data_IF_396608160907
#
_entry.id   IF_396608160907
#
_cell.length_a   1.000
_cell.length_b   1.000
_cell.length_c   1.000
_cell.angle_alpha   90.00
_cell.angle_beta   90.00
_cell.angle_gamma   90.00
#
_symmetry.space_group_name_H-M   'P 1'
#
loop_
_entity.id
_entity.type
_entity.pdbx_description
1 polymer ?
#
# COMPACT_ATOMS: atom_id res chain seq x y z
N UNK A 1 -6.98 0.04 -17.80
CA UNK A 1 -5.81 0.14 -16.56
C UNK A 1 -5.61 -0.79 -15.47
N UNK A 2 -4.71 -2.02 -15.80
CA UNK A 2 -4.25 -2.86 -14.08
C UNK A 2 -4.02 -1.50 -13.49
N UNK A 3 -4.59 -1.37 -12.28
CA UNK A 3 -4.06 -1.30 -11.02
C UNK A 3 -2.25 -1.29 -10.69
N UNK A 4 -1.83 -0.13 -9.43
CA UNK A 4 -0.68 -0.90 -9.20
C UNK A 4 -0.60 -2.24 -8.46
N UNK A 5 -0.02 -3.45 -8.37
CA UNK A 5 -0.03 -4.37 -8.08
C UNK A 5 1.82 -4.20 -6.69
N UNK A 6 0.47 -4.13 -5.34
CA UNK A 6 2.06 -3.91 -4.51
C UNK A 6 1.93 -5.69 -3.64
N UNK A 7 3.13 -6.38 -3.42
CA UNK A 7 2.98 -6.93 -2.77
C UNK A 7 4.42 -6.59 -1.63
N UNK A 8 3.13 -6.88 -0.26
CA UNK A 8 4.18 -6.16 0.75
C UNK A 8 4.48 -7.65 2.01
N UNK A 9 5.26 -8.04 1.79
CA UNK A 9 5.87 -9.38 2.51
C UNK A 9 4.86 -10.88 2.11
N UNK A 10 5.12 -11.01 0.89
CA UNK A 10 4.00 -12.02 0.42
C UNK A 10 2.66 -11.72 0.38
N UNK A 11 2.10 -10.88 0.65
CA UNK A 11 0.60 -10.34 0.63
C UNK A 11 0.60 -9.95 -0.38
N UNK A 12 -0.67 -9.78 -1.69
CA UNK A 12 -0.78 -9.25 -2.55
C UNK A 12 -1.99 -8.61 -2.55
N UNK A 13 -1.21 -6.95 -2.32
CA UNK A 13 -2.85 -5.84 -3.25
C UNK A 13 -2.93 -5.45 -4.61
N UNK A 14 -3.89 -5.19 -4.89
CA UNK A 14 -4.51 -4.70 -6.04
C UNK A 14 -4.63 -2.85 -5.95
N UNK A 15 -3.82 -1.83 -5.64
CA UNK A 15 -4.23 -0.77 -5.68
C UNK A 15 -5.45 0.03 -6.59
N UNK A 16 -6.62 0.52 -6.13
CA UNK A 16 -7.48 1.24 -6.54
C UNK A 16 -7.34 2.54 -6.73
N UNK A 17 -6.61 2.95 -5.50
CA UNK A 17 -6.38 4.33 -5.55
C UNK A 17 -5.44 5.02 -4.60
N UNK A 18 -4.44 6.05 -5.11
CA UNK A 18 -3.48 6.83 -4.67
C UNK A 18 -3.43 8.24 -4.97
N UNK A 19 -2.49 9.03 -4.34
CA UNK A 19 -2.09 9.91 -5.05
C UNK A 19 -0.68 10.65 -4.91
N UNK A 20 -0.20 11.76 -5.33
CA UNK A 20 1.00 11.66 -5.33
C UNK A 20 1.44 12.74 -3.83
N UNK A 21 2.54 12.03 -3.61
CA UNK A 21 3.01 12.65 -2.29
C UNK A 21 4.42 12.95 -2.05
N UNK A 22 4.92 14.17 -1.82
CA UNK A 22 6.46 14.61 -1.45
C UNK A 22 6.66 14.38 0.06
N UNK A 23 6.11 13.47 0.55
CA UNK A 23 6.34 13.21 1.97
C UNK A 23 6.57 11.87 2.04
N UNK A 24 7.78 11.07 2.32
CA UNK A 24 8.01 9.67 2.49
C UNK A 24 9.45 9.81 3.47
N UNK A 25 9.89 8.89 4.23
CA UNK A 25 11.30 8.71 4.69
C UNK A 25 12.20 8.70 3.85
N UNK A 26 13.15 9.47 3.75
CA UNK A 26 14.57 9.55 2.60
C UNK A 26 15.32 8.39 2.70
N UNK A 27 15.13 7.50 3.81
CA UNK A 27 16.01 6.29 3.29
C UNK A 27 15.86 4.97 3.18
N UNK A 28 14.09 5.31 2.41
CA UNK A 28 13.13 4.47 1.44
C UNK A 28 13.82 3.95 -0.09
N UNK A 29 14.20 3.46 -0.54
CA UNK A 29 14.78 3.22 -2.10
C UNK A 29 13.03 2.97 -2.60
N UNK A 30 13.16 3.24 -3.88
CA UNK A 30 12.39 2.87 -4.88
C UNK A 30 11.83 1.29 -5.19
N UNK A 31 10.73 1.31 -4.88
CA UNK A 31 10.13 0.53 -4.67
C UNK A 31 9.47 -0.21 -3.23
N UNK A 32 10.16 0.06 -2.19
CA UNK A 32 10.12 0.65 -1.01
C UNK A 32 8.56 0.88 -0.67
N UNK A 33 8.05 0.80 0.87
CA UNK A 33 7.05 1.11 1.62
C UNK A 33 6.87 1.75 2.44
N UNK A 34 6.69 2.68 3.29
CA UNK A 34 6.48 2.99 4.63
C UNK A 34 5.17 2.80 4.75
N UNK A 35 4.98 2.48 6.09
CA UNK A 35 3.14 2.38 6.45
C UNK A 35 3.23 3.78 7.83
N UNK A 36 2.04 4.15 7.59
CA UNK A 36 1.36 5.36 8.23
C UNK A 36 0.37 4.77 8.72
N UNK A 37 -0.18 5.88 9.93
CA UNK A 37 -1.50 5.58 10.22
C UNK A 37 -2.74 6.36 9.18
N UNK A 38 -2.43 7.12 8.27
CA UNK A 38 -2.92 7.59 6.88
C UNK A 38 -2.74 7.21 5.41
N UNK A 39 -2.70 5.48 5.95
CA UNK A 39 -2.44 4.71 4.72
C UNK A 39 -0.51 4.32 4.26
N UNK A 40 -0.29 3.79 3.39
CA UNK A 40 0.75 3.44 2.63
C UNK A 40 1.41 4.24 2.01
N UNK A 41 2.73 4.49 1.61
CA UNK A 41 3.78 5.72 0.93
C UNK A 41 5.17 4.86 0.18
N UNK A 42 4.52 4.13 -0.93
CA UNK A 42 4.75 4.12 -1.69
C UNK A 42 6.27 4.70 -2.27
N UNK A 43 7.43 4.86 -2.62
CA UNK A 43 8.50 5.54 -2.99
C UNK A 43 8.59 5.05 -4.22
N UNK A 44 8.82 6.18 -5.26
CA UNK A 44 9.01 5.79 -6.67
C UNK A 44 10.42 6.14 -7.16
N UNK A 45 10.37 5.78 -8.05
CA UNK A 45 12.14 6.45 -8.81
C UNK A 45 12.39 7.93 -8.46
N UNK A 46 11.26 8.62 -8.91
CA UNK A 46 11.15 10.17 -8.70
C UNK A 46 10.48 11.11 -7.70
N UNK A 47 9.59 9.88 -6.88
CA UNK A 47 8.50 10.55 -5.93
C UNK A 47 7.85 9.41 -4.89
N UNK A 48 7.11 9.61 -4.41
CA UNK A 48 6.12 8.94 -3.45
C UNK A 48 4.43 8.67 -4.31
N UNK A 49 3.80 7.41 -3.60
CA UNK A 49 2.69 7.28 -3.73
C UNK A 49 1.84 7.49 -2.48
N UNK A 50 0.93 7.81 -1.72
CA UNK A 50 0.06 7.36 -0.59
C UNK A 50 -1.08 6.75 -1.33
N UNK A 51 -1.48 5.91 -1.07
CA UNK A 51 -2.01 4.74 -0.87
C UNK A 51 -2.93 4.59 -0.18
N UNK A 52 -4.16 5.24 -0.92
CA UNK A 52 -5.81 5.54 -0.26
C UNK A 52 -6.66 4.02 -0.09
N UNK A 53 -6.89 3.41 -1.08
CA UNK A 53 -7.80 2.67 -1.21
C UNK A 53 -6.65 0.89 -1.70
N UNK A 54 -6.79 -0.19 -1.72
CA UNK A 54 -6.11 -1.50 -2.38
C UNK A 54 -7.35 -2.51 -1.97
N UNK A 55 -7.34 -3.40 -2.76
CA UNK A 55 -7.85 -4.56 -2.82
C UNK A 55 -6.98 -5.90 -2.28
N UNK A 56 -7.42 -6.35 -1.49
CA UNK A 56 -6.47 -7.30 -0.79
C UNK A 56 -6.62 -8.89 -1.63
N UNK A 57 -5.60 -9.58 -2.11
CA UNK A 57 -6.12 -11.00 -2.84
C UNK A 57 -5.26 -12.29 -2.10
N UNK A 58 -6.64 -12.81 -1.07
CA UNK A 58 -6.24 -13.32 -0.41
C UNK A 58 -7.38 -14.75 -0.89
N UNK A 59 -7.68 -14.72 -1.90
CA UNK A 59 -8.18 -16.00 -2.53
C UNK A 59 -10.13 -15.98 -2.40
N UNK A 60 -10.48 -14.49 -1.48
CA UNK A 60 -11.83 -14.22 -1.10
C UNK A 60 -12.54 -13.98 -2.46
N UNK A 61 -13.93 -14.22 -2.15
CA UNK A 61 -15.00 -14.39 -3.57
C UNK A 61 -16.07 -13.45 -2.92
N UNK A 62 -16.38 -12.08 -3.13
CA UNK A 62 -15.42 -10.80 -3.73
C UNK A 62 -14.21 -11.07 -2.85
N UNK A 63 -13.36 -10.17 -3.95
CA UNK A 63 -12.02 -9.50 -2.84
C UNK A 63 -12.42 -8.36 -1.73
N UNK A 64 -11.55 -8.77 -1.14
CA UNK A 64 -11.37 -7.38 -0.19
C UNK A 64 -11.19 -5.79 -0.37
N UNK A 65 -12.02 -4.93 -0.09
CA UNK A 65 -11.63 -3.56 -0.68
C UNK A 65 -11.02 -3.54 0.80
N UNK A 66 -9.93 -2.48 1.10
CA UNK A 66 -9.53 -1.86 1.82
C UNK A 66 -9.24 -0.54 2.15
N UNK A 67 -9.40 0.68 2.87
CA UNK A 67 -9.13 1.78 3.02
C UNK A 67 -8.11 2.09 3.68
N UNK A 68 -7.41 3.37 3.23
CA UNK A 68 -6.00 3.84 4.41
C UNK A 68 -5.78 3.39 5.66
N UNK A 69 -6.59 3.45 6.42
CA UNK A 69 -6.85 2.86 7.88
C UNK A 69 -6.43 1.26 7.82
N UNK A 70 -7.88 0.81 7.18
CA UNK A 70 -7.63 -0.78 7.37
C UNK A 70 -6.15 -1.64 6.82
N UNK A 71 -5.80 -0.76 5.65
CA UNK A 71 -4.38 -1.35 5.17
C UNK A 71 -2.93 -1.31 6.24
N UNK A 72 -3.20 -0.14 6.87
CA UNK A 72 -2.10 0.07 8.14
C UNK A 72 -2.93 -1.05 9.25
N UNK A 73 -3.50 -1.16 9.56
CA UNK A 73 -4.14 -1.72 10.85
C UNK A 73 -3.81 -3.17 10.17
N UNK A 74 -4.09 -3.54 9.12
CA UNK A 74 -3.68 -5.49 8.02
C UNK A 74 -2.09 -5.35 8.15
N UNK A 75 -1.59 -4.53 8.25
CA UNK A 75 0.05 -4.62 8.34
C UNK A 75 0.20 -4.85 9.66
N UNK A 76 -0.10 -4.05 10.42
CA UNK A 76 0.42 -4.14 11.94
C UNK A 76 -0.13 -5.34 12.36
N UNK A 77 -1.28 -5.90 12.17
CA UNK A 77 -1.58 -7.15 12.51
C UNK A 77 -0.57 -8.81 12.28
N UNK A 78 -0.22 -7.82 10.80
CA UNK A 78 0.53 -9.62 10.16
C UNK A 78 2.16 -9.49 10.96
N UNK A 79 2.22 -8.30 11.46
CA UNK A 79 3.75 -8.18 11.73
C UNK A 79 3.81 -7.73 13.35
N UNK A 80 3.64 -8.35 14.51
CA UNK A 80 4.07 -8.06 15.86
C UNK A 80 5.27 -7.48 16.13
#
# INVERSE_FOLDING_TARGET
MPGLALELFGVRFFVTRARPTGEFARALFPGEVEIRAEGLVARTGDGALLVERATLDDGAEPPTELGASELAARFAELHP
#
